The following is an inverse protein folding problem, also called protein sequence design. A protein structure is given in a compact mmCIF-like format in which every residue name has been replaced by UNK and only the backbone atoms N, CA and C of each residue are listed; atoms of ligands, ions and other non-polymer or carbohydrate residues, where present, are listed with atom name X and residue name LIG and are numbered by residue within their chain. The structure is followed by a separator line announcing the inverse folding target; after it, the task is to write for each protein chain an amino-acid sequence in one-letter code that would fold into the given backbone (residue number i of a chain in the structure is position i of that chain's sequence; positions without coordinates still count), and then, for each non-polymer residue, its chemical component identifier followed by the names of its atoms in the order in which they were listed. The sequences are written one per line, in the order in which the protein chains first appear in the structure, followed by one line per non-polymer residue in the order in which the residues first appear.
data_IF_801338214898
#
_entry.id   IF_801338214898
#
_cell.length_a   1.000
_cell.length_b   1.000
_cell.length_c   1.000
_cell.angle_alpha   90.00
_cell.angle_beta   90.00
_cell.angle_gamma   90.00
#
_symmetry.space_group_name_H-M   'P 1'
#
loop_
_entity.id
_entity.type
_entity.pdbx_description
1 polymer ?
#
# COMPACT_ATOMS: atom_id res chain seq x y z
N UNK A 1 62.73 34.15 3.12
CA UNK A 1 62.10 33.46 4.78
C UNK A 1 60.34 32.97 3.94
N UNK A 2 60.56 32.07 3.65
CA UNK A 2 59.04 31.59 3.16
C UNK A 2 58.44 31.25 4.47
N UNK A 3 57.01 31.90 4.83
CA UNK A 3 55.75 31.47 5.62
C UNK A 3 54.74 30.12 4.99
N UNK A 4 55.28 28.93 5.28
CA UNK A 4 53.86 28.09 4.74
C UNK A 4 52.56 28.49 6.22
N UNK A 5 51.43 28.68 5.49
CA UNK A 5 50.19 28.43 5.99
C UNK A 5 49.66 27.04 6.43
N UNK A 6 49.34 27.39 7.47
CA UNK A 6 48.49 25.83 7.69
C UNK A 6 47.47 25.98 6.85
N UNK A 7 47.09 24.07 6.24
CA UNK A 7 45.56 24.47 5.62
C UNK A 7 44.59 23.93 6.94
N UNK A 8 43.67 24.78 6.53
CA UNK A 8 42.08 24.45 7.25
C UNK A 8 41.55 23.21 7.40
N UNK A 9 41.73 22.37 8.09
CA UNK A 9 40.86 21.25 7.49
C UNK A 9 39.34 21.84 7.72
N UNK A 10 38.50 21.63 6.36
CA UNK A 10 36.91 21.71 6.29
C UNK A 10 36.85 20.59 7.27
N UNK A 11 36.00 20.79 8.18
CA UNK A 11 35.16 20.27 8.96
C UNK A 11 33.58 20.13 8.11
N UNK A 12 33.71 19.35 7.32
CA UNK A 12 32.73 18.75 6.19
C UNK A 12 31.26 18.38 7.13
N UNK A 13 30.40 19.34 7.75
CA UNK A 13 29.12 19.72 8.58
C UNK A 13 27.99 17.98 7.56
N UNK A 14 28.37 17.38 8.29
CA UNK A 14 27.26 16.15 7.70
C UNK A 14 25.89 16.57 8.39
N UNK A 15 25.40 16.58 7.25
CA UNK A 15 24.24 17.13 7.08
C UNK A 15 23.16 16.70 8.30
N UNK A 16 22.41 17.28 9.13
CA UNK A 16 21.41 16.63 9.89
C UNK A 16 20.73 15.31 8.77
N UNK A 17 20.72 14.00 9.79
CA UNK A 17 19.51 13.14 9.23
C UNK A 17 18.14 13.43 9.28
N UNK A 18 17.60 13.76 8.86
CA UNK A 18 16.15 13.45 7.87
C UNK A 18 15.12 12.22 9.12
N UNK A 19 15.50 11.09 8.94
CA UNK A 19 14.96 10.36 9.84
C UNK A 19 16.63 9.57 10.43
N UNK A 20 16.33 9.98 12.04
CA UNK A 20 17.16 9.51 12.89
C UNK A 20 16.15 8.06 13.56
N UNK A 21 15.08 7.50 13.22
CA UNK A 21 14.94 6.07 13.81
C UNK A 21 14.38 5.59 12.57
N UNK A 22 14.84 4.62 12.08
CA UNK A 22 14.30 3.48 10.62
C UNK A 22 13.94 2.69 11.48
N UNK A 23 13.08 1.73 10.59
CA UNK A 23 12.17 0.58 10.95
C UNK A 23 12.52 -0.02 9.65
N UNK A 24 13.36 -1.46 9.15
CA UNK A 24 13.40 -2.17 8.48
C UNK A 24 12.13 -3.35 8.57
N UNK A 25 11.15 -3.48 7.28
CA UNK A 25 9.99 -4.71 7.30
C UNK A 25 10.40 -5.25 5.93
N UNK A 26 10.73 -7.16 6.34
CA UNK A 26 10.76 -7.65 5.37
C UNK A 26 10.03 -8.49 4.70
N UNK A 27 9.75 -9.18 3.21
CA UNK A 27 8.87 -9.76 3.13
C UNK A 27 8.57 -11.39 3.67
N UNK A 28 7.47 -11.59 4.55
CA UNK A 28 7.55 -12.90 4.82
C UNK A 28 8.16 -14.04 3.87
N UNK A 29 8.67 -15.25 4.63
CA UNK A 29 9.77 -16.37 3.96
C UNK A 29 10.27 -15.81 2.56
N UNK A 30 10.75 -14.86 2.26
CA UNK A 30 11.22 -14.47 0.71
C UNK A 30 12.86 -15.16 1.14
N UNK A 31 13.27 -15.96 0.12
CA UNK A 31 14.97 -16.54 -0.15
C UNK A 31 15.74 -15.09 0.11
N UNK A 32 17.04 -14.98 0.76
CA UNK A 32 17.67 -13.92 0.38
C UNK A 32 17.10 -12.75 1.71
N UNK A 33 15.90 -12.71 1.85
CA UNK A 33 15.11 -11.53 2.85
C UNK A 33 16.46 -11.45 4.39
N UNK A 34 16.96 -12.01 4.57
CA UNK A 34 17.83 -12.18 5.71
C UNK A 34 19.25 -11.37 5.28
N UNK A 35 19.44 -11.85 4.27
CA UNK A 35 20.63 -10.97 3.88
C UNK A 35 20.82 -9.57 3.54
N UNK A 36 19.77 -9.10 3.00
CA UNK A 36 19.21 -7.91 2.28
C UNK A 36 18.71 -6.83 3.60
N UNK A 37 17.90 -7.27 4.58
CA UNK A 37 17.80 -6.58 5.76
C UNK A 37 19.15 -6.81 6.43
N UNK A 38 19.95 -7.43 6.26
CA UNK A 38 20.77 -6.99 7.47
C UNK A 38 22.07 -6.33 6.56
N UNK A 39 21.99 -6.29 5.18
CA UNK A 39 23.16 -4.91 4.63
C UNK A 39 22.40 -3.89 4.77
N UNK A 40 21.12 -3.89 4.65
CA UNK A 40 20.46 -2.35 4.66
C UNK A 40 20.42 -2.02 6.24
N UNK A 41 20.50 -2.60 7.13
CA UNK A 41 20.51 -2.18 8.53
C UNK A 41 21.86 -1.98 8.81
N UNK A 42 22.75 -2.71 8.25
CA UNK A 42 24.05 -2.18 8.66
C UNK A 42 24.47 -0.77 8.01
N UNK A 43 24.14 -0.71 6.92
CA UNK A 43 24.04 0.86 6.10
C UNK A 43 23.23 1.41 6.95
N UNK A 44 22.29 1.53 7.06
CA UNK A 44 21.29 2.93 7.65
C UNK A 44 22.38 3.26 9.01
N UNK A 45 22.77 1.81 9.80
CA UNK A 45 24.07 2.18 11.18
C UNK A 45 25.14 2.90 10.78
N UNK A 46 25.81 2.65 10.41
CA UNK A 46 27.05 3.51 9.23
C UNK A 46 26.50 4.68 9.09
N UNK A 47 25.32 5.26 8.48
CA UNK A 47 24.64 6.51 8.47
C UNK A 47 24.61 7.33 9.11
N UNK A 48 24.08 6.36 10.58
CA UNK A 48 23.87 7.04 12.12
C UNK A 48 22.56 7.07 12.31
N UNK A 49 21.94 6.10 11.52
CA UNK A 49 20.53 6.02 11.98
C UNK A 49 20.49 5.06 13.08
N UNK A 50 18.98 5.05 14.19
CA UNK A 50 18.73 4.14 15.14
C UNK A 50 18.10 2.87 14.32
N UNK A 51 18.13 1.87 14.14
CA UNK A 51 17.58 1.10 13.56
C UNK A 51 17.07 0.03 14.39
N UNK A 52 15.49 -0.42 13.59
CA UNK A 52 14.59 -1.53 14.27
C UNK A 52 14.11 -2.23 13.05
N UNK A 53 13.91 -3.65 13.39
CA UNK A 53 12.95 -4.47 12.67
C UNK A 53 11.26 -4.64 13.11
N UNK A 54 10.65 -5.17 11.96
CA UNK A 54 9.30 -5.23 12.79
C UNK A 54 9.29 -6.37 13.10
N UNK A 55 8.42 -6.72 14.22
CA UNK A 55 8.28 -8.01 14.78
C UNK A 55 8.50 -9.57 13.77
N UNK A 56 7.56 -9.33 12.56
CA UNK A 56 7.44 -10.49 11.81
C UNK A 56 8.58 -10.95 11.24
N UNK A 57 9.45 -9.30 10.80
CA UNK A 57 11.06 -9.93 10.47
C UNK A 57 11.91 -9.48 10.83
N UNK A 58 11.58 -9.49 12.22
CA UNK A 58 12.75 -10.15 13.01
C UNK A 58 12.75 -11.49 13.47
N UNK A 59 11.69 -11.94 13.59
CA UNK A 59 11.52 -13.36 13.89
C UNK A 59 11.64 -14.17 12.74
N UNK A 60 11.42 -13.97 11.15
CA UNK A 60 11.65 -14.38 10.09
C UNK A 60 13.52 -14.75 10.13
N UNK A 61 13.99 -13.38 10.04
CA UNK A 61 15.52 -13.23 10.03
C UNK A 61 16.20 -13.61 10.96
N UNK A 62 16.01 -14.07 11.92
CA UNK A 62 16.38 -14.24 13.11
C UNK A 62 17.63 -12.96 13.97
N UNK A 63 17.69 -12.06 13.06
CA UNK A 63 18.40 -10.71 13.75
C UNK A 63 18.17 -10.44 14.98
N UNK A 64 18.49 -10.93 16.28
CA UNK A 64 18.24 -10.57 17.26
C UNK A 64 18.76 -8.97 18.10
N UNK A 65 19.86 -8.68 17.08
CA UNK A 65 20.52 -7.91 17.61
C UNK A 65 20.16 -6.49 17.60
N UNK A 66 18.82 -6.08 17.05
CA UNK A 66 17.77 -5.64 16.61
C UNK A 66 16.65 -5.28 17.46
N UNK A 67 16.43 -3.84 17.75
CA UNK A 67 14.91 -4.39 18.26
C UNK A 67 13.66 -4.31 17.46
N UNK A 68 12.70 -5.57 17.73
CA UNK A 68 11.66 -5.77 17.15
C UNK A 68 10.48 -4.65 17.81
N UNK A 69 9.66 -3.90 16.50
CA UNK A 69 8.58 -3.13 17.36
C UNK A 69 7.20 -3.70 16.38
N UNK A 70 6.26 -3.78 17.35
CA UNK A 70 5.06 -4.02 16.49
C UNK A 70 4.38 -2.44 15.86
N UNK A 71 3.31 -2.69 14.77
CA UNK A 71 3.06 -1.93 14.05
C UNK A 71 2.64 -0.37 14.99
N UNK A 72 1.71 -0.48 15.57
CA UNK A 72 1.42 0.42 16.86
C UNK A 72 2.52 1.18 17.73
N UNK A 73 4.17 0.51 17.79
CA UNK A 73 5.25 1.00 17.76
C UNK A 73 5.89 1.81 17.04
N UNK A 74 5.81 1.40 15.58
CA UNK A 74 6.32 2.02 14.78
C UNK A 74 6.03 2.87 14.54
N UNK A 75 4.33 3.21 14.61
CA UNK A 75 3.76 4.50 14.32
C UNK A 75 3.88 5.57 15.03
N UNK A 76 4.72 5.30 15.99
CA UNK A 76 4.85 5.94 17.33
C UNK A 76 6.48 6.36 17.46
N UNK A 77 7.48 5.61 16.91
CA UNK A 77 8.67 5.56 17.53
C UNK A 77 9.52 5.79 16.17
N UNK A 78 9.28 5.60 15.13
CA UNK A 78 10.10 5.57 13.68
C UNK A 78 9.59 6.87 12.99
N UNK A 79 10.52 7.11 11.83
CA UNK A 79 10.43 8.47 11.51
C UNK A 79 10.55 7.83 9.99
N UNK A 80 10.56 6.77 9.71
CA UNK A 80 10.87 6.16 7.81
C UNK A 80 10.81 4.67 8.51
N UNK A 81 10.01 3.75 7.47
CA UNK A 81 9.98 2.25 7.12
C UNK A 81 10.60 2.22 5.98
N UNK A 82 11.67 1.21 5.95
CA UNK A 82 12.02 0.98 4.50
C UNK A 82 11.67 -0.77 4.49
N UNK A 83 10.68 -0.87 3.31
CA UNK A 83 10.15 -2.15 2.96
C UNK A 83 10.76 -3.30 2.29
N UNK A 84 11.19 -3.85 2.28
CA UNK A 84 12.08 -5.16 1.56
C UNK A 84 11.23 -6.16 0.97
N UNK A 85 10.74 -5.72 -0.06
CA UNK A 85 9.65 -6.54 -1.05
C UNK A 85 9.37 -6.18 -1.99
N UNK A 86 8.09 -6.69 -2.34
CA UNK A 86 7.43 -6.41 -3.73
C UNK A 86 6.53 -4.88 -3.24
N UNK A 87 5.26 -4.91 -4.14
CA UNK A 87 4.01 -3.96 -3.89
C UNK A 87 3.42 -4.59 -3.03
N UNK A 88 3.27 -5.90 -3.01
CA UNK A 88 2.35 -6.76 -2.25
C UNK A 88 2.62 -6.59 -0.62
N UNK A 89 3.80 -6.66 -0.24
CA UNK A 89 4.44 -6.23 1.10
C UNK A 89 4.18 -4.86 1.61
N UNK A 90 4.70 -3.89 0.35
CA UNK A 90 4.21 -2.30 0.57
C UNK A 90 2.39 -1.99 0.65
N UNK A 91 1.74 -2.29 -0.29
CA UNK A 91 0.60 -2.69 0.51
C UNK A 91 0.05 -2.95 1.46
N UNK A 92 0.11 -4.18 2.22
CA UNK A 92 0.22 -4.81 3.64
C UNK A 92 0.23 -3.86 4.71
N UNK A 93 1.58 -3.13 4.58
CA UNK A 93 2.39 -2.24 5.39
C UNK A 93 1.61 -0.59 5.21
N UNK A 94 1.68 -0.43 3.83
CA UNK A 94 0.93 0.90 3.80
C UNK A 94 -0.07 0.98 4.38
N UNK A 95 -1.06 0.40 4.42
CA UNK A 95 -2.61 0.91 5.17
C UNK A 95 -2.17 0.26 6.58
N UNK A 96 -1.63 -0.50 6.98
CA UNK A 96 -1.44 -0.21 8.51
C UNK A 96 -0.79 0.90 9.49
N UNK A 97 0.02 1.65 8.13
CA UNK A 97 1.41 2.39 8.62
C UNK A 97 0.57 3.98 8.34
N UNK A 98 -0.27 4.34 7.28
CA UNK A 98 -0.94 5.20 6.81
C UNK A 98 -1.61 6.26 8.17
N UNK A 99 -2.08 5.47 9.37
CA UNK A 99 -3.23 6.21 10.49
C UNK A 99 -2.21 6.36 11.18
N UNK A 100 -0.79 6.34 11.13
CA UNK A 100 0.30 7.18 11.98
C UNK A 100 1.54 7.80 10.90
N UNK A 101 0.93 8.41 9.80
CA UNK A 101 1.57 8.92 8.71
C UNK A 101 3.53 8.61 8.58
N UNK A 102 3.46 7.72 8.82
CA UNK A 102 4.73 7.41 8.80
C UNK A 102 5.34 7.09 7.47
N UNK A 103 6.07 7.61 6.84
CA UNK A 103 6.36 7.47 5.05
C UNK A 103 7.13 6.23 4.82
N UNK A 104 7.37 5.72 3.42
CA UNK A 104 7.62 4.36 3.46
C UNK A 104 8.42 4.70 2.51
N UNK A 105 9.44 3.87 2.06
CA UNK A 105 10.27 3.49 1.18
C UNK A 105 10.21 2.03 0.90
N UNK A 106 10.38 2.17 -0.93
CA UNK A 106 10.38 0.57 -0.94
C UNK A 106 11.25 0.02 -1.59
N UNK A 107 12.09 -0.83 -1.16
CA UNK A 107 13.03 -1.63 -1.76
C UNK A 107 13.26 -3.09 -2.32
N UNK A 108 13.45 -3.53 -3.52
CA UNK A 108 12.89 -4.07 -4.36
C UNK A 108 13.93 -5.36 -4.72
N UNK A 109 13.91 -6.65 -4.27
CA UNK A 109 14.50 -7.73 -4.53
C UNK A 109 14.59 -8.18 -6.03
N UNK A 110 13.98 -7.99 -6.88
CA UNK A 110 13.44 -8.40 -8.04
C UNK A 110 13.09 -7.75 -9.18
N UNK A 111 11.73 -7.80 -9.61
CA UNK A 111 11.59 -7.11 -10.69
C UNK A 111 10.80 -5.84 -9.87
N UNK A 112 11.19 -4.61 -10.81
CA UNK A 112 10.65 -3.14 -10.54
C UNK A 112 9.10 -3.71 -10.00
N UNK A 113 8.43 -2.98 -9.44
CA UNK A 113 7.29 -2.41 -8.96
C UNK A 113 6.53 -1.10 -9.60
N UNK A 114 5.70 -1.07 -8.96
CA UNK A 114 4.82 0.47 -9.24
C UNK A 114 5.09 1.63 -7.63
N UNK A 115 4.80 0.80 -7.00
CA UNK A 115 5.11 1.53 -5.44
C UNK A 115 6.43 1.27 -4.68
N UNK A 116 7.42 0.16 -5.41
CA UNK A 116 8.55 -0.36 -4.84
C UNK A 116 9.80 -0.17 -6.14
N UNK A 117 10.37 1.50 -6.23
CA UNK A 117 11.14 1.55 -6.69
C UNK A 117 12.66 1.59 -6.77
N UNK A 118 12.91 1.58 -5.62
CA UNK A 118 14.09 1.56 -5.35
C UNK A 118 14.87 -0.03 -5.19
N UNK A 119 15.41 -0.22 -6.38
CA UNK A 119 16.25 -1.67 -6.45
C UNK A 119 17.30 -1.55 -5.50
N UNK A 120 17.68 -3.28 -4.92
CA UNK A 120 18.21 -4.03 -4.08
C UNK A 120 19.87 -3.29 -4.13
N UNK A 121 19.62 -3.62 -5.70
CA UNK A 121 21.51 -3.51 -6.43
C UNK A 121 20.96 -2.05 -6.83
N UNK A 122 22.29 -1.01 -6.21
CA UNK A 122 22.53 0.01 -5.55
C UNK A 122 21.93 0.90 -4.63
N UNK A 123 20.67 0.08 -3.76
CA UNK A 123 20.26 1.04 -2.62
C UNK A 123 21.06 2.14 -2.25
N UNK A 124 22.10 1.72 -1.62
CA UNK A 124 23.11 2.79 -0.95
C UNK A 124 23.07 4.28 -1.27
N UNK A 125 23.57 4.64 -2.59
CA UNK A 125 23.81 5.55 -3.63
C UNK A 125 22.56 6.65 -3.35
N UNK A 126 21.47 5.31 -3.94
CA UNK A 126 19.64 6.25 -3.63
C UNK A 126 19.43 6.69 -2.37
N UNK A 127 19.65 5.65 -1.30
CA UNK A 127 18.76 5.85 0.12
C UNK A 127 19.69 6.95 0.64
N UNK A 128 21.11 7.27 0.74
CA UNK A 128 21.86 7.81 1.26
C UNK A 128 21.78 9.98 0.69
N UNK A 129 21.08 10.34 -0.26
CA UNK A 129 20.76 11.48 0.03
C UNK A 129 18.72 11.74 0.24
N UNK A 130 17.80 10.91 0.20
CA UNK A 130 16.93 10.78 1.06
C UNK A 130 17.06 10.58 2.15
N UNK A 131 17.79 10.59 2.85
CA UNK A 131 18.37 10.32 4.53
C UNK A 131 18.67 11.61 5.19
N UNK A 132 18.92 12.33 3.97
CA UNK A 132 19.54 13.87 4.25
C UNK A 132 18.47 14.68 3.59
N UNK A 133 17.34 14.35 3.71
CA UNK A 133 16.27 14.88 2.82
C UNK A 133 16.48 15.72 1.42
N UNK A 134 16.94 14.80 0.71
CA UNK A 134 17.09 14.84 -0.94
C UNK A 134 15.87 13.50 -1.62
N UNK A 135 14.43 14.38 -1.22
CA UNK A 135 13.61 13.20 -1.96
C UNK A 135 12.37 14.02 -2.55
N UNK A 136 11.41 13.42 -2.98
CA UNK A 136 10.13 14.01 -3.32
C UNK A 136 9.23 12.68 -2.83
N UNK A 137 8.28 13.59 -2.37
CA UNK A 137 7.00 13.39 -1.15
C UNK A 137 5.68 12.61 -2.40
N UNK A 138 5.73 11.09 -2.50
CA UNK A 138 4.69 10.74 -3.70
C UNK A 138 3.17 10.70 -2.37
N UNK A 139 2.03 11.26 -2.05
CA UNK A 139 1.08 11.04 -1.40
C UNK A 139 -0.02 10.19 -2.07
N UNK A 140 -0.53 8.93 -1.54
CA UNK A 140 -0.75 8.13 -2.23
C UNK A 140 -2.87 7.98 -1.54
N UNK A 141 -3.46 8.29 -2.14
CA UNK A 141 -5.05 7.97 -1.45
C UNK A 141 -4.98 6.48 -1.35
N UNK A 142 -5.99 6.19 -0.06
CA UNK A 142 -6.65 4.95 0.52
C UNK A 142 -8.29 4.89 0.08
N UNK A 143 -8.74 3.66 -0.14
CA UNK A 143 -10.26 3.96 0.12
C UNK A 143 -10.66 3.38 1.31
N UNK A 144 -10.93 4.07 2.26
CA UNK A 144 -12.06 2.72 3.30
C UNK A 144 -13.20 2.58 2.83
N UNK A 145 -13.33 1.49 3.59
CA UNK A 145 -14.64 1.06 3.26
C UNK A 145 -15.67 0.20 4.27
N UNK A 146 -16.90 -0.28 4.34
CA UNK A 146 -17.08 -0.90 5.68
C UNK A 146 -18.24 -1.24 4.64
N UNK A 147 -18.99 -2.82 5.91
CA UNK A 147 -20.16 -3.45 5.23
C UNK A 147 -20.63 -3.16 6.41
N UNK A 148 -22.31 -3.07 6.07
CA UNK A 148 -23.36 -3.00 6.33
C UNK A 148 -24.20 -4.05 6.44
N UNK A 149 -24.57 -4.62 7.54
CA UNK A 149 -26.05 -5.53 7.78
C UNK A 149 -26.83 -5.37 8.62
N UNK A 150 -28.00 -5.23 8.29
CA UNK A 150 -29.08 -5.19 8.95
C UNK A 150 -29.01 -3.54 9.78
N UNK A 151 -28.21 -2.64 9.10
CA UNK A 151 -28.29 -1.10 9.76
C UNK A 151 -26.77 -1.47 11.12
N UNK A 152 -26.10 -2.52 11.11
CA UNK A 152 -24.91 -2.13 11.30
C UNK A 152 -23.75 -2.48 10.80
N UNK A 153 -22.77 -2.26 11.08
CA UNK A 153 -21.35 -2.41 10.78
C UNK A 153 -20.46 -3.50 11.20
N UNK A 154 -20.30 -4.66 10.45
CA UNK A 154 -19.82 -5.76 10.44
C UNK A 154 -18.27 -6.15 10.30
N UNK A 155 -18.27 -5.01 9.52
CA UNK A 155 -16.42 -5.14 8.75
C UNK A 155 -16.00 -3.89 8.05
N UNK A 156 -15.12 -3.34 8.49
CA UNK A 156 -14.04 -2.22 8.06
C UNK A 156 -12.51 -2.66 7.64
N UNK A 157 -12.16 -1.72 6.63
CA UNK A 157 -10.89 -1.72 6.18
C UNK A 157 -10.84 -1.20 5.25
N UNK A 158 -9.33 -0.94 4.84
CA UNK A 158 -8.99 -0.23 4.17
C UNK A 158 -7.94 -0.59 2.75
N UNK A 159 -8.00 0.02 1.57
CA UNK A 159 -7.29 -0.66 0.70
C UNK A 159 -6.19 0.53 -0.38
N UNK A 160 -4.96 0.11 -0.53
CA UNK A 160 -4.24 1.14 -1.13
C UNK A 160 -4.43 1.34 -2.78
N UNK A 161 -4.81 0.29 -3.19
CA UNK A 161 -5.14 -0.42 -4.93
C UNK A 161 -6.95 -0.28 -5.00
N UNK A 162 -7.45 -1.12 -4.36
CA UNK A 162 -8.38 -1.46 -4.61
C UNK A 162 -9.39 -2.30 -3.74
N UNK A 163 -11.23 -2.06 -3.41
CA UNK A 163 -12.21 -2.72 -2.69
C UNK A 163 -12.63 -3.47 -4.26
N UNK A 164 -12.56 -4.92 -4.01
CA UNK A 164 -13.32 -5.75 -5.00
C UNK A 164 -14.42 -6.97 -4.60
N UNK A 165 -15.70 -6.18 -4.82
CA UNK A 165 -17.35 -7.02 -4.68
C UNK A 165 -17.13 -8.40 -5.73
N UNK A 166 -16.78 -9.49 -5.46
CA UNK A 166 -16.79 -10.63 -6.37
C UNK A 166 -17.37 -11.50 -5.91
N UNK A 167 -17.72 -12.78 -6.76
CA UNK A 167 -18.25 -14.02 -6.33
C UNK A 167 -17.01 -15.06 -5.61
N UNK A 168 -17.05 -15.86 -4.80
CA UNK A 168 -15.66 -16.25 -4.66
C UNK A 168 -15.80 -17.40 -4.92
N UNK A 169 -16.96 -18.10 -5.93
CA UNK A 169 -17.39 -19.63 -6.70
C UNK A 169 -17.46 -19.38 -7.94
N UNK A 170 -17.60 -21.31 -8.46
CA UNK A 170 -17.43 -21.24 -10.29
C UNK A 170 -19.24 -21.01 -10.24
N UNK A 171 -20.17 -20.89 -9.55
CA UNK A 171 -21.32 -20.97 -9.75
C UNK A 171 -21.98 -19.39 -10.07
N UNK A 172 -22.50 -19.14 -10.68
CA UNK A 172 -23.25 -18.22 -11.24
C UNK A 172 -22.87 -16.33 -10.56
N UNK A 173 -23.37 -15.73 -11.81
CA UNK A 173 -23.37 -13.98 -11.14
C UNK A 173 -23.90 -13.49 -10.17
N UNK A 174 -23.16 -12.57 -9.80
CA UNK A 174 -23.92 -11.72 -8.78
C UNK A 174 -25.14 -10.67 -9.19
N UNK A 175 -25.75 -9.89 -8.50
CA UNK A 175 -26.17 -8.91 -8.74
C UNK A 175 -25.60 -8.10 -7.49
N UNK A 176 -25.95 -6.88 -8.28
CA UNK A 176 -25.26 -5.74 -8.00
C UNK A 176 -25.81 -4.48 -7.72
N UNK A 177 -26.30 -3.62 -6.82
CA UNK A 177 -27.01 -2.60 -6.68
C UNK A 177 -25.65 -1.52 -6.58
N UNK A 178 -25.99 -0.35 -7.46
CA UNK A 178 -24.80 0.76 -6.89
C UNK A 178 -25.21 1.79 -7.47
N UNK A 179 -24.90 2.53 -5.88
CA UNK A 179 -25.04 4.19 -5.47
C UNK A 179 -23.83 4.71 -5.54
N UNK A 180 -24.35 6.27 -6.04
CA UNK A 180 -23.47 7.24 -5.66
C UNK A 180 -23.68 8.33 -5.24
N UNK A 181 -23.03 8.88 -4.22
CA UNK A 181 -23.79 10.13 -3.10
C UNK A 181 -25.06 9.82 -2.93
N UNK A 182 -26.00 8.95 -2.58
CA UNK A 182 -26.97 8.05 -2.47
C UNK A 182 -27.81 8.25 -3.90
N UNK A 183 -27.33 8.38 -4.82
CA UNK A 183 -28.57 8.41 -6.12
C UNK A 183 -28.11 7.07 -6.99
N UNK A 184 -29.05 6.17 -7.22
CA UNK A 184 -29.01 4.88 -7.89
C UNK A 184 -28.40 5.25 -9.48
N UNK A 185 -27.21 4.80 -9.58
CA UNK A 185 -26.67 4.37 -11.00
C UNK A 185 -26.91 3.09 -11.66
N UNK A 186 -26.86 1.84 -11.13
CA UNK A 186 -27.04 0.67 -11.95
C UNK A 186 -27.55 -0.45 -11.20
N UNK A 187 -28.20 -1.21 -12.02
CA UNK A 187 -28.12 -3.11 -11.70
C UNK A 187 -27.42 -3.46 -12.54
N UNK A 188 -25.84 -4.38 -12.10
CA UNK A 188 -25.34 -4.82 -12.95
C UNK A 188 -25.08 -6.26 -12.19
N UNK A 189 -25.73 -7.18 -13.31
CA UNK A 189 -25.13 -8.50 -13.54
C UNK A 189 -23.88 -8.72 -13.87
N UNK A 190 -22.82 -9.42 -12.78
CA UNK A 190 -21.64 -9.29 -13.44
C UNK A 190 -20.84 -10.32 -12.44
N UNK A 191 -19.46 -10.63 -12.55
CA UNK A 191 -18.50 -11.26 -11.95
C UNK A 191 -18.21 -10.36 -10.59
N UNK A 192 -18.02 -9.15 -10.67
CA UNK A 192 -18.07 -8.21 -9.97
C UNK A 192 -17.96 -7.17 -10.00
N UNK A 193 -17.27 -6.20 -9.11
CA UNK A 193 -16.91 -4.76 -9.22
C UNK A 193 -16.03 -4.51 -8.54
N UNK A 194 -15.38 -3.78 -9.05
CA UNK A 194 -14.44 -3.25 -8.24
C UNK A 194 -13.85 -1.54 -8.15
N UNK A 195 -13.49 -1.17 -7.08
CA UNK A 195 -13.57 0.28 -7.09
C UNK A 195 -11.69 0.58 -6.74
N UNK A 196 -11.30 1.11 -7.47
CA UNK A 196 -9.62 1.32 -6.95
C UNK A 196 -9.44 2.83 -7.32
N UNK A 197 -8.23 2.75 -6.53
CA UNK A 197 -7.67 4.34 -6.32
C UNK A 197 -6.81 4.40 -7.60
N UNK A 198 -6.31 5.81 -7.69
CA UNK A 198 -5.21 6.24 -9.15
C UNK A 198 -4.36 5.22 -8.60
N UNK A 199 -3.25 4.74 -7.99
CA UNK A 199 -2.24 3.18 -7.65
C UNK A 199 -3.04 2.51 -8.16
N UNK A 200 -4.38 1.77 -7.80
CA UNK A 200 -4.28 0.55 -8.03
C UNK A 200 -5.56 0.03 -9.72
N UNK A 201 -5.38 1.75 -10.14
CA UNK A 201 -5.38 2.01 -11.28
C UNK A 201 -5.17 1.07 -12.53
N UNK A 202 -3.73 0.73 -11.95
CA UNK A 202 -2.85 -0.03 -12.96
C UNK A 202 -2.52 -1.60 -12.24
N UNK A 203 -3.16 -2.30 -11.13
CA UNK A 203 -3.51 -3.37 -10.88
C UNK A 203 -4.38 -4.05 -11.37
N UNK A 204 -5.53 -4.53 -10.49
CA UNK A 204 -6.50 -5.19 -10.99
C UNK A 204 -7.72 -4.81 -11.50
N UNK A 205 -7.69 -3.23 -11.80
CA UNK A 205 -8.77 -2.87 -12.73
C UNK A 205 -8.64 -2.49 -14.29
N UNK A 206 -6.91 -2.68 -14.32
CA UNK A 206 -6.47 -2.37 -15.79
C UNK A 206 -6.86 -3.82 -15.97
N UNK A 207 -6.79 -4.99 -15.72
CA UNK A 207 -6.80 -6.37 -16.04
C UNK A 207 -8.58 -6.30 -16.63
N UNK A 208 -9.24 -5.77 -15.63
CA UNK A 208 -10.40 -5.92 -16.00
C UNK A 208 -11.03 -4.94 -17.19
N UNK A 209 -9.95 -4.18 -17.57
CA UNK A 209 -10.44 -2.89 -18.63
C UNK A 209 -10.62 -1.57 -18.26
N UNK A 210 -10.38 -1.22 -16.72
CA UNK A 210 -10.66 0.17 -16.50
C UNK A 210 -9.11 0.84 -17.13
N UNK A 211 -9.30 2.67 -16.57
CA UNK A 211 -8.28 3.30 -17.48
C UNK A 211 -7.30 3.56 -16.63
N UNK A 212 -5.86 3.68 -16.94
CA UNK A 212 -5.00 3.81 -15.66
C UNK A 212 -5.02 5.54 -15.14
N UNK A 213 -5.17 5.79 -14.03
CA UNK A 213 -5.08 7.31 -13.32
C UNK A 213 -3.59 7.33 -13.38
N UNK A 214 -3.25 9.23 -13.40
CA UNK A 214 -2.21 9.35 -12.59
C UNK A 214 -2.34 9.42 -11.13
N UNK A 215 -1.52 9.26 -10.15
CA UNK A 215 -1.37 9.10 -8.71
C UNK A 215 -1.95 10.53 -8.14
N UNK A 216 -1.57 11.73 -9.03
CA UNK A 216 -2.07 13.34 -8.46
C UNK A 216 -4.02 13.08 -8.58
N UNK A 217 -4.45 12.02 -9.82
CA UNK A 217 -5.95 12.37 -9.89
C UNK A 217 -6.80 12.23 -8.62
N UNK A 218 -7.52 12.96 -8.10
CA UNK A 218 -8.38 12.88 -6.90
C UNK A 218 -9.88 12.29 -7.71
N UNK A 219 -9.86 11.15 -8.25
CA UNK A 219 -10.93 9.99 -8.86
C UNK A 219 -10.96 8.23 -8.34
N UNK A 220 -11.95 7.91 -8.16
CA UNK A 220 -11.62 6.60 -8.02
C UNK A 220 -12.30 6.01 -9.63
N UNK A 221 -11.90 4.79 -9.55
CA UNK A 221 -12.09 4.34 -10.75
C UNK A 221 -12.86 3.28 -10.33
N UNK A 222 -14.76 3.05 -11.15
CA UNK A 222 -15.51 1.97 -10.90
C UNK A 222 -15.03 0.97 -12.17
N UNK A 223 -14.95 -0.34 -11.83
CA UNK A 223 -14.61 -1.22 -13.14
C UNK A 223 -15.86 -2.53 -12.75
N UNK A 224 -16.49 -2.80 -14.12
CA UNK A 224 -17.10 -3.98 -13.82
C UNK A 224 -16.47 -5.37 -14.31
N UNK A 225 -16.50 -6.83 -13.47
CA UNK A 225 -15.87 -7.55 -13.95
C UNK A 225 -16.98 -8.71 -14.69
N UNK A 226 -16.75 -8.64 -15.99
CA UNK A 226 -17.16 -9.56 -16.78
C UNK A 226 -19.01 -8.94 -16.93
N UNK A 227 -19.02 -8.11 -17.22
CA UNK A 227 -20.61 -7.61 -16.92
C UNK A 227 -21.40 -8.49 -18.07
N UNK A 228 -22.70 -8.55 -17.79
CA UNK A 228 -23.52 -9.46 -18.63
C UNK A 228 -24.14 -8.48 -19.55
N UNK A 229 -24.13 -7.34 -19.32
CA UNK A 229 -24.69 -6.10 -20.19
C UNK A 229 -23.81 -5.37 -20.89
N UNK A 230 -23.89 -5.24 -21.83
CA UNK A 230 -23.02 -4.47 -23.12
C UNK A 230 -22.88 -2.52 -22.73
N UNK A 231 -23.38 -2.35 -22.15
CA UNK A 231 -23.69 -0.90 -21.71
C UNK A 231 -22.89 -0.49 -20.39
N UNK A 232 -23.04 -1.46 -19.85
CA UNK A 232 -21.66 -1.44 -18.59
C UNK A 232 -20.09 -1.25 -19.01
N UNK A 233 -19.62 0.26 -18.99
CA UNK A 233 -17.84 0.76 -18.78
C UNK A 233 -17.90 1.17 -17.45
N UNK A 234 -16.09 1.05 -17.27
CA UNK A 234 -15.46 1.56 -16.00
C UNK A 234 -15.83 3.07 -16.65
N UNK A 235 -16.53 3.87 -14.87
CA UNK A 235 -16.85 4.81 -14.89
C UNK A 235 -15.13 5.59 -13.52
N UNK A 236 -15.08 6.41 -14.27
CA UNK A 236 -13.90 7.57 -13.08
C UNK A 236 -14.96 8.54 -12.37
N UNK A 237 -14.92 8.44 -11.19
CA UNK A 237 -15.98 9.66 -10.02
C UNK A 237 -14.78 9.83 -9.58
N UNK A 238 -15.26 11.19 -8.71
CA UNK A 238 -14.42 11.89 -7.66
C UNK A 238 -14.01 10.62 -6.52
N UNK A 239 -13.14 11.22 -5.91
CA UNK A 239 -12.43 11.00 -4.77
C UNK A 239 -13.22 11.51 -3.43
N UNK A 240 -14.26 12.42 -3.37
CA UNK A 240 -15.12 12.40 -2.24
C UNK A 240 -16.45 12.16 -2.61
N UNK A 241 -16.59 11.52 -3.91
CA UNK A 241 -17.81 10.60 -3.80
C UNK A 241 -18.31 9.36 -3.00
N UNK A 242 -19.19 9.27 -2.13
CA UNK A 242 -19.42 8.17 -1.46
C UNK A 242 -20.48 6.78 -2.93
N UNK A 243 -19.48 6.07 -2.29
CA UNK A 243 -19.93 4.77 -3.50
C UNK A 243 -20.73 3.38 -2.68
N UNK A 244 -21.85 3.20 -2.84
CA UNK A 244 -22.25 2.24 -2.13
C UNK A 244 -22.93 1.32 -3.24
N UNK A 245 -22.46 0.00 -2.19
CA UNK A 245 -23.00 -1.23 -3.12
C UNK A 245 -23.64 -2.27 -2.87
N UNK A 246 -25.20 -2.16 -3.04
CA UNK A 246 -25.23 -3.56 -1.87
C UNK A 246 -25.75 -5.24 -3.27
N UNK A 247 -25.22 -6.56 -1.96
CA UNK A 247 -25.74 -7.61 -2.64
C UNK A 247 -27.39 -7.75 -3.14
N UNK A 248 -27.87 -7.91 -4.32
CA UNK A 248 -29.10 -7.86 -4.51
C UNK A 248 -29.57 -9.25 -4.59
N UNK A 249 -28.56 -10.26 -5.24
CA UNK A 249 -29.34 -11.29 -5.46
C UNK A 249 -27.78 -12.38 -5.60
N UNK A 250 -26.74 -13.56 -5.75
CA UNK A 250 -25.99 -14.15 -5.95
C UNK A 250 -25.83 -14.86 -4.41
N UNK A 251 -24.63 -16.27 -4.93
CA UNK A 251 -24.00 -16.83 -3.62
C UNK A 251 -22.68 -16.79 -3.55
N UNK A 252 -22.32 -16.78 -2.33
CA UNK A 252 -20.64 -17.04 -1.90
C UNK A 252 -20.07 -15.04 -2.53
N UNK A 253 -20.26 -14.17 -2.19
CA UNK A 253 -20.22 -13.08 -2.44
C UNK A 253 -19.43 -12.73 -1.10
N UNK A 254 -18.05 -11.47 -1.66
CA UNK A 254 -16.87 -11.61 -1.39
C UNK A 254 -17.14 -9.87 -1.10
N UNK A 255 -16.08 -9.49 -0.54
CA UNK A 255 -15.76 -7.90 -0.53
C UNK A 255 -13.61 -8.28 -0.35
N UNK A 256 -12.72 -8.00 -1.00
CA UNK A 256 -11.70 -8.10 -1.00
C UNK A 256 -10.89 -6.79 -0.99
N UNK A 257 -9.96 -6.60 -0.03
CA UNK A 257 -9.12 -5.20 0.16
C UNK A 257 -7.92 -5.69 0.05
N UNK A 258 -7.41 -5.18 -1.43
CA UNK A 258 -6.14 -5.12 -2.15
C UNK A 258 -5.62 -6.60 -2.51
N UNK A 259 -6.53 -7.74 -2.28
CA UNK A 259 -6.55 -8.78 -1.92
C UNK A 259 -5.84 -9.58 -0.87
N UNK A 260 -5.52 -8.68 0.40
CA UNK A 260 -5.30 -9.34 1.56
C UNK A 260 -6.31 -9.47 2.57
N UNK A 261 -7.00 -8.59 2.60
CA UNK A 261 -8.05 -8.93 2.97
C UNK A 261 -9.53 -9.01 2.82
N UNK A 262 -10.12 -10.33 3.08
CA UNK A 262 -11.60 -10.76 2.70
C UNK A 262 -12.61 -10.89 3.65
N UNK A 263 -13.82 -10.64 3.95
CA UNK A 263 -15.36 -10.66 4.52
C UNK A 263 -16.03 -11.46 3.68
N UNK A 264 -16.96 -12.20 3.83
CA UNK A 264 -17.89 -12.50 3.16
C UNK A 264 -19.15 -12.05 3.00
N UNK A 265 -19.67 -11.71 1.93
CA UNK A 265 -21.12 -10.66 1.43
C UNK A 265 -22.31 -11.72 1.55
N UNK A 266 -23.36 -11.30 2.05
CA UNK A 266 -24.75 -11.68 2.27
C UNK A 266 -25.83 -11.27 1.39
N UNK A 267 -27.00 -11.48 1.32
CA UNK A 267 -27.72 -10.94 0.62
C UNK A 267 -28.06 -9.57 1.31
N UNK A 268 -28.56 -8.71 0.78
CA UNK A 268 -28.55 -7.28 1.54
C UNK A 268 -28.00 -6.41 1.88
N UNK A 269 -26.73 -7.53 2.24
CA UNK A 269 -25.14 -6.51 2.27
C UNK A 269 -25.16 -5.35 1.73
N UNK A 270 -24.39 -4.33 2.32
CA UNK A 270 -24.18 -2.30 1.76
C UNK A 270 -22.70 -2.71 2.26
N UNK A 271 -21.98 -2.28 0.93
CA UNK A 271 -20.64 -2.17 1.06
C UNK A 271 -20.23 -0.74 1.12
N UNK A 272 -20.21 0.41 1.36
CA UNK A 272 -20.10 1.94 1.62
C UNK A 272 -18.49 2.09 1.35
#
# INVERSE_FOLDING_TARGET
MTQTSPAQGAIRRTAALRFAHVVIIGKYQAPGSKHAVEEIAHFLHDEGCDVSLETDTALNTGLSQYTALDVPAIGRECHLALVVGGDGTMLGIGRQLARFGVPLIGINQGRLGFITDVPFEGFRERLRPMLRGEYEEDARALIAASVWRDGHCVFEATALNDVVVNRSGVASMIELRVEVDGHFVANQRADGLIIATPTGSTAYALSAGGPMLHPDIDGWVMVPIAPHTLSNRPVVLSSHSEIAVEIVAGRDASANFDMQTLTSLMHGDRIV
#
